data_IF_042511771893
#
_entry.id   IF_042511771893
#
_cell.length_a   1.000
_cell.length_b   1.000
_cell.length_c   1.000
_cell.angle_alpha   90.00
_cell.angle_beta   90.00
_cell.angle_gamma   90.00
#
_symmetry.space_group_name_H-M   'P 1'
#
loop_
_entity.id
_entity.type
_entity.pdbx_description
1 polymer ?
#
# COMPACT_ATOMS: atom_id res chain seq x y z
N UNK A 1 -9.87 -3.45 23.21
CA UNK A 1 -8.77 -3.81 23.60
C UNK A 1 -7.53 -3.89 22.13
N UNK A 2 -8.11 -4.63 21.26
CA UNK A 2 -7.31 -3.87 19.89
C UNK A 2 -7.05 -2.77 19.55
N UNK A 3 -8.12 -2.11 19.57
CA UNK A 3 -8.03 -0.35 19.31
C UNK A 3 -7.08 0.59 19.58
N UNK A 4 -6.52 0.06 21.08
CA UNK A 4 -5.84 0.54 22.17
C UNK A 4 -4.45 0.54 21.49
N UNK A 5 -4.50 -1.14 21.57
CA UNK A 5 -3.13 -1.71 21.13
C UNK A 5 -2.51 -0.96 19.41
N UNK A 6 -3.02 -0.71 18.72
CA UNK A 6 -3.17 -0.27 17.80
C UNK A 6 -3.02 1.02 17.48
N UNK A 7 -3.49 2.03 18.78
CA UNK A 7 -3.46 2.89 18.88
C UNK A 7 -1.96 3.70 19.01
N UNK A 8 -1.28 2.54 20.58
CA UNK A 8 0.20 2.67 20.82
C UNK A 8 1.29 2.52 19.99
N UNK A 9 0.87 1.29 18.79
CA UNK A 9 2.00 1.01 17.70
C UNK A 9 1.52 2.01 16.84
N UNK A 10 0.98 2.85 16.51
CA UNK A 10 0.89 3.52 15.24
C UNK A 10 1.61 5.14 15.90
N UNK A 11 1.48 5.79 18.06
CA UNK A 11 1.99 6.38 18.35
C UNK A 11 3.28 6.32 18.42
N UNK A 12 4.03 4.78 18.70
CA UNK A 12 5.58 4.72 18.42
C UNK A 12 6.03 4.56 17.37
N UNK A 13 5.41 4.30 16.18
CA UNK A 13 5.84 4.25 14.74
C UNK A 13 6.15 6.25 14.39
N UNK A 14 5.67 7.09 15.15
CA UNK A 14 4.84 8.01 14.93
C UNK A 14 6.53 9.10 15.42
N UNK A 15 6.80 8.71 16.52
CA UNK A 15 7.68 9.10 17.49
C UNK A 15 8.94 8.71 17.54
N UNK A 16 8.94 7.46 16.97
CA UNK A 16 10.25 6.62 16.92
C UNK A 16 10.77 6.87 15.25
N UNK A 17 11.78 7.40 15.08
CA UNK A 17 12.54 7.77 13.84
C UNK A 17 13.05 6.17 13.48
N UNK A 18 12.19 5.71 12.56
CA UNK A 18 12.32 4.33 12.02
C UNK A 18 13.26 3.89 11.02
N UNK A 19 14.29 5.38 10.49
CA UNK A 19 15.67 5.77 9.74
C UNK A 19 16.70 5.80 10.40
N UNK A 20 16.77 5.98 11.53
CA UNK A 20 17.65 5.64 12.81
C UNK A 20 18.66 4.55 12.86
N UNK A 21 19.67 4.65 12.84
CA UNK A 21 20.99 3.03 12.66
C UNK A 21 20.82 3.30 14.20
N UNK A 22 20.53 3.89 14.97
CA UNK A 22 20.74 3.70 16.23
C UNK A 22 20.76 2.46 17.10
N UNK A 23 21.47 1.74 17.68
CA UNK A 23 21.43 0.12 18.87
C UNK A 23 19.80 0.52 19.12
N UNK A 24 19.94 1.36 20.33
CA UNK A 24 18.68 1.40 20.67
C UNK A 24 17.23 1.66 20.23
N UNK A 25 17.17 1.71 19.07
CA UNK A 25 16.30 2.09 17.95
C UNK A 25 16.06 0.45 17.44
N UNK A 26 17.02 -0.07 17.24
CA UNK A 26 16.98 -1.49 16.44
C UNK A 26 16.19 -2.31 17.56
N UNK A 27 16.43 -2.44 18.98
CA UNK A 27 15.77 -3.18 19.54
C UNK A 27 14.32 -2.96 20.34
N UNK A 28 13.73 -1.48 19.41
CA UNK A 28 12.34 -1.61 19.16
C UNK A 28 11.79 -2.24 18.11
N UNK A 29 12.30 -1.51 17.27
CA UNK A 29 11.53 -1.56 15.69
C UNK A 29 11.30 -3.05 15.07
N UNK A 30 12.60 -3.88 15.72
CA UNK A 30 12.39 -5.27 15.48
C UNK A 30 11.14 -5.93 16.28
N UNK A 31 10.90 -5.76 17.65
CA UNK A 31 9.64 -6.42 18.10
C UNK A 31 8.48 -5.25 17.77
N UNK A 32 8.79 -4.31 17.08
CA UNK A 32 7.55 -3.41 17.02
C UNK A 32 7.18 -4.78 15.56
N UNK A 33 7.58 -4.60 14.52
CA UNK A 33 7.38 -5.61 13.09
C UNK A 33 6.86 -6.88 13.52
N UNK A 34 7.81 -7.46 14.32
CA UNK A 34 7.45 -8.70 14.86
C UNK A 34 6.23 -8.71 15.65
N UNK A 35 5.39 -7.71 15.72
CA UNK A 35 3.97 -7.80 16.56
C UNK A 35 3.36 -7.81 15.19
N UNK A 36 3.36 -6.55 14.45
CA UNK A 36 2.64 -6.40 13.45
C UNK A 36 2.15 -7.53 12.33
N UNK A 37 3.49 -8.29 11.88
CA UNK A 37 3.21 -10.03 11.23
C UNK A 37 2.65 -10.66 12.07
N UNK A 38 2.73 -11.14 13.58
CA UNK A 38 2.15 -11.78 14.44
C UNK A 38 0.26 -11.43 14.10
N UNK A 39 0.61 -10.34 14.33
CA UNK A 39 -1.02 -9.81 13.90
C UNK A 39 -1.64 -9.90 12.50
N UNK A 40 -0.86 -10.15 11.41
CA UNK A 40 -1.10 -9.96 10.33
C UNK A 40 -1.55 -11.89 10.39
N UNK A 41 -0.76 -12.85 10.78
CA UNK A 41 -0.93 -14.16 10.89
C UNK A 41 -2.45 -14.27 11.56
N UNK A 42 -2.72 -13.28 12.64
CA UNK A 42 -3.75 -13.42 13.44
C UNK A 42 -4.89 -13.24 12.28
N UNK A 43 -4.61 -12.14 11.68
CA UNK A 43 -5.80 -12.15 10.50
C UNK A 43 -5.98 -13.10 9.61
N UNK A 44 -5.08 -13.80 8.50
CA UNK A 44 -4.95 -15.13 8.28
C UNK A 44 -5.63 -15.96 8.54
N UNK A 45 -5.60 -16.73 10.19
CA UNK A 45 -6.04 -17.86 10.42
C UNK A 45 -7.54 -17.04 10.81
N UNK A 46 -8.31 -15.96 11.13
CA UNK A 46 -9.60 -15.37 11.23
C UNK A 46 -9.53 -15.12 12.67
N UNK A 47 -8.58 -15.23 13.58
CA UNK A 47 -8.45 -15.17 15.28
C UNK A 47 -8.53 -13.76 15.12
N UNK A 48 -8.13 -12.76 14.44
CA UNK A 48 -8.34 -11.18 14.75
C UNK A 48 -9.29 -10.76 15.16
N UNK A 49 -9.67 -10.15 16.47
CA UNK A 49 -11.18 -9.52 16.52
C UNK A 49 -10.98 -7.93 16.54
N UNK A 50 -9.92 -7.53 15.65
CA UNK A 50 -9.95 -5.97 15.70
C UNK A 50 -10.12 -5.23 14.35
N UNK A 51 -10.37 -4.16 14.37
CA UNK A 51 -10.52 -3.24 13.12
C UNK A 51 -9.45 -3.99 12.07
N UNK A 52 -10.01 -4.70 11.15
CA UNK A 52 -8.44 -4.70 9.54
C UNK A 52 -8.26 -3.57 9.46
N UNK A 53 -9.21 -2.01 9.22
CA UNK A 53 -8.93 -1.11 8.72
C UNK A 53 -7.82 -0.17 9.62
N UNK A 54 -8.09 -0.01 10.94
CA UNK A 54 -7.28 0.59 11.74
C UNK A 54 -5.89 -0.26 11.50
N UNK A 55 -5.98 -1.60 11.78
CA UNK A 55 -5.03 -2.55 11.62
C UNK A 55 -3.91 -1.78 9.98
N UNK A 56 -4.69 -2.03 8.86
CA UNK A 56 -3.86 -1.48 7.46
C UNK A 56 -3.29 0.08 7.83
N UNK A 57 -4.05 0.55 8.46
CA UNK A 57 -3.98 2.18 8.71
C UNK A 57 -2.33 2.27 9.27
N UNK A 58 -2.05 1.44 10.18
CA UNK A 58 -0.86 1.22 11.02
C UNK A 58 0.28 0.81 9.89
N UNK A 59 -0.16 -0.49 8.64
CA UNK A 59 0.84 -0.80 8.14
C UNK A 59 1.68 0.40 6.60
N UNK A 60 0.68 1.21 6.43
CA UNK A 60 0.29 2.14 5.55
C UNK A 60 1.56 3.35 6.35
N UNK A 61 1.54 3.60 7.70
CA UNK A 61 2.60 4.17 8.18
C UNK A 61 3.95 3.72 8.32
N UNK A 62 4.19 2.97 8.21
CA UNK A 62 5.36 1.71 7.90
C UNK A 62 5.70 1.05 6.99
N UNK A 63 5.04 1.63 6.01
CA UNK A 63 5.05 0.59 4.34
C UNK A 63 6.50 0.12 4.35
N UNK A 64 7.46 1.02 4.07
CA UNK A 64 8.46 1.16 4.10
C UNK A 64 9.48 -0.15 4.02
N UNK A 65 9.55 -0.15 5.50
CA UNK A 65 10.34 -1.09 6.46
C UNK A 65 9.20 -2.12 6.40
N UNK A 66 7.83 -2.55 6.08
CA UNK A 66 7.28 -4.10 6.17
C UNK A 66 7.39 -4.93 5.22
N UNK A 67 7.61 -6.40 5.26
CA UNK A 67 7.78 -7.05 4.06
C UNK A 67 6.88 -7.02 2.91
N UNK A 68 7.56 -7.32 1.82
CA UNK A 68 6.54 -7.73 0.40
C UNK A 68 5.55 -7.79 0.77
N UNK A 69 5.17 -8.72 1.66
CA UNK A 69 4.02 -9.99 1.76
C UNK A 69 2.83 -8.89 2.54
N UNK A 70 3.25 -8.07 3.19
CA UNK A 70 2.34 -7.45 4.00
C UNK A 70 2.10 -6.35 3.19
N UNK A 71 2.37 -5.48 2.36
CA UNK A 71 2.25 -4.20 1.39
C UNK A 71 1.53 -4.97 0.23
N UNK A 72 1.82 -6.05 -0.27
CA UNK A 72 0.90 -6.80 -1.27
C UNK A 72 -0.83 -6.87 -0.73
N UNK A 73 -0.61 -7.24 0.46
CA UNK A 73 -2.55 -7.33 1.22
C UNK A 73 -2.70 -6.11 1.55
N UNK A 74 -2.04 -4.95 2.03
CA UNK A 74 -2.28 -3.31 2.44
C UNK A 74 -3.05 -3.11 0.75
N UNK A 75 -2.28 -2.94 -0.14
CA UNK A 75 -2.93 -2.88 -1.84
C UNK A 75 -3.92 -3.75 -1.91
N UNK A 76 -4.19 -4.89 -1.64
CA UNK A 76 -5.24 -5.93 -1.87
C UNK A 76 -6.47 -5.14 -0.69
N UNK A 77 -6.14 -4.48 0.16
CA UNK A 77 -7.04 -3.85 0.87
C UNK A 77 -7.52 -2.71 0.13
N UNK A 78 -6.76 -2.04 -0.22
CA UNK A 78 -6.83 -0.18 -0.21
C UNK A 78 -7.82 -0.35 -2.01
N UNK A 79 -7.56 -1.06 -2.43
CA UNK A 79 -8.07 -1.40 -3.88
C UNK A 79 -9.70 -1.78 -4.12
N UNK A 80 -10.20 -2.36 -2.44
CA UNK A 80 -11.50 -2.56 -2.27
C UNK A 80 -12.61 -0.81 -2.51
N UNK A 81 -11.73 -0.10 -1.80
CA UNK A 81 -12.19 1.12 -2.02
C UNK A 81 -11.88 2.16 -2.86
N UNK A 82 -11.60 1.46 -4.05
CA UNK A 82 -11.54 1.88 -5.69
C UNK A 82 -12.61 1.36 -6.51
N UNK A 83 -13.29 2.27 -5.94
CA UNK A 83 -14.74 1.94 -7.23
C UNK A 83 -15.57 3.15 -7.10
N UNK A 84 -16.59 3.34 -8.69
CA UNK A 84 -16.70 4.85 -8.60
C UNK A 84 -18.03 5.13 -7.42
N UNK A 85 -18.51 4.35 -6.22
CA UNK A 85 -19.51 4.35 -5.59
C UNK A 85 -19.03 4.88 -4.49
N UNK A 86 -17.43 5.04 -3.99
CA UNK A 86 -16.84 5.51 -3.03
C UNK A 86 -16.16 6.80 -3.07
N UNK A 87 -16.43 7.16 -2.18
CA UNK A 87 -15.71 8.91 -1.94
C UNK A 87 -14.05 8.93 -2.38
N UNK A 88 -14.10 10.20 -3.45
CA UNK A 88 -13.58 10.01 -4.00
C UNK A 88 -12.16 9.22 -4.18
N UNK A 89 -12.86 8.17 -4.97
CA UNK A 89 -12.53 6.81 -5.58
C UNK A 89 -11.31 7.12 -6.63
N UNK A 90 -10.58 8.05 -7.39
CA UNK A 90 -10.19 8.34 -8.03
C UNK A 90 -8.98 9.03 -7.97
N UNK A 91 -8.89 9.95 -6.86
CA UNK A 91 -8.26 10.40 -5.63
C UNK A 91 -7.50 9.06 -4.82
N UNK A 92 -8.04 8.64 -4.38
CA UNK A 92 -7.32 7.43 -3.92
C UNK A 92 -6.49 6.39 -4.63
N UNK A 93 -7.34 6.21 -5.53
CA UNK A 93 -5.95 5.42 -6.96
C UNK A 93 -4.97 6.03 -7.23
N UNK A 94 -5.14 7.86 -7.58
CA UNK A 94 -4.34 8.49 -8.09
C UNK A 94 -3.03 8.35 -6.98
N UNK A 95 -3.22 8.39 -5.39
CA UNK A 95 -2.49 8.32 -4.14
C UNK A 95 -2.09 7.11 -4.24
N UNK A 96 -2.49 5.82 -4.50
CA UNK A 96 -1.99 4.49 -4.39
C UNK A 96 -0.83 4.61 -5.33
N UNK A 97 -1.05 4.81 -6.72
CA UNK A 97 0.05 4.78 -8.00
C UNK A 97 1.22 5.66 -6.98
N UNK A 98 0.62 7.03 -6.88
CA UNK A 98 1.58 7.89 -6.24
C UNK A 98 3.18 6.95 -5.34
N UNK A 99 2.16 6.91 -4.14
CA UNK A 99 2.79 6.00 -2.91
C UNK A 99 3.81 4.86 -3.55
N UNK A 100 3.11 3.94 -3.93
CA UNK A 100 3.56 2.08 -4.29
C UNK A 100 3.72 1.83 -5.84
N UNK A 101 3.75 3.07 -6.78
CA UNK A 101 4.56 2.53 -7.45
C UNK A 101 5.63 3.51 -8.01
N UNK A 102 5.62 5.13 -8.00
CA UNK A 102 6.55 5.70 -8.34
C UNK A 102 7.76 5.36 -7.53
N UNK A 103 7.88 5.66 -5.74
CA UNK A 103 9.39 5.52 -5.06
C UNK A 103 9.72 4.41 -4.57
N UNK A 104 8.46 3.08 -4.98
CA UNK A 104 8.88 1.75 -4.44
C UNK A 104 9.85 1.13 -5.20
N UNK A 105 10.97 0.60 -4.85
CA UNK A 105 11.91 -0.05 -5.70
C UNK A 105 11.53 -1.80 -5.78
N UNK A 106 10.51 -2.45 -4.63
CA UNK A 106 10.04 -3.93 -4.66
C UNK A 106 9.36 -3.82 -5.74
N UNK A 107 9.80 -4.60 -7.09
CA UNK A 107 9.15 -4.87 -8.04
C UNK A 107 7.45 -5.40 -8.35
N UNK A 108 7.49 -7.05 -7.42
CA UNK A 108 5.91 -6.66 -7.23
C UNK A 108 4.79 -6.36 -6.83
N UNK A 109 5.80 -5.21 -5.99
CA UNK A 109 4.48 -4.44 -5.22
C UNK A 109 4.08 -3.48 -6.22
N UNK A 110 5.13 -2.77 -7.44
CA UNK A 110 5.07 -2.00 -8.40
C UNK A 110 3.74 -2.86 -9.71
N UNK A 111 4.16 -4.26 -9.56
CA UNK A 111 3.38 -4.71 -10.65
C UNK A 111 1.63 -5.32 -10.11
N UNK A 112 1.92 -5.25 -8.81
CA UNK A 112 0.39 -5.06 -8.16
C UNK A 112 -0.67 -3.90 -8.28
N UNK A 113 0.21 -2.95 -8.18
CA UNK A 113 -0.09 -1.08 -8.64
C UNK A 113 -0.88 -1.29 -9.72
N UNK A 114 -0.04 -2.01 -10.85
CA UNK A 114 0.18 -1.72 -12.32
C UNK A 114 -1.63 -2.76 -12.56
N UNK A 115 -1.50 -4.15 -12.07
CA UNK A 115 -2.43 -4.91 -11.69
C UNK A 115 -3.74 -4.44 -11.30
N UNK A 116 -3.63 -3.60 -10.10
CA UNK A 116 -5.09 -2.88 -9.75
C UNK A 116 -5.91 -1.73 -10.59
N UNK A 117 -4.59 -0.81 -11.19
CA UNK A 117 -5.04 0.12 -12.33
C UNK A 117 -5.71 -0.49 -13.41
N UNK A 118 -4.91 -1.66 -14.22
CA UNK A 118 -5.73 -2.45 -15.10
C UNK A 118 -7.09 -2.78 -15.23
N UNK A 119 -7.04 -3.42 -14.24
CA UNK A 119 -8.53 -4.18 -13.51
C UNK A 119 -9.47 -2.82 -13.01
N UNK A 120 -9.17 -1.40 -12.71
CA UNK A 120 -10.07 -0.77 -12.92
C UNK A 120 -10.33 0.05 -13.60
N UNK A 121 -9.62 0.56 -15.19
CA UNK A 121 -9.42 1.20 -16.24
C UNK A 121 -10.46 0.35 -17.17
N UNK A 122 -10.26 -1.22 -16.91
CA UNK A 122 -11.46 -2.59 -18.16
C UNK A 122 -12.94 -2.23 -17.29
N UNK A 123 -13.15 -2.48 -16.22
CA UNK A 123 -14.30 -1.95 -15.37
C UNK A 123 -15.07 -0.64 -15.61
N UNK A 124 -14.30 0.47 -15.67
CA UNK A 124 -14.79 1.75 -15.54
C UNK A 124 -14.79 2.46 -17.05
N UNK A 125 -13.49 2.58 -17.70
CA UNK A 125 -13.51 3.33 -18.95
C UNK A 125 -14.86 3.36 -19.69
N UNK A 126 -15.69 2.72 -19.76
CA UNK A 126 -17.26 3.42 -20.41
C UNK A 126 -18.05 4.44 -19.54
N UNK A 127 -17.48 4.78 -18.61
CA UNK A 127 -18.09 6.00 -17.92
C UNK A 127 -17.24 7.05 -17.85
N UNK A 128 -15.51 6.56 -17.14
CA UNK A 128 -14.67 7.47 -17.23
C UNK A 128 -13.74 7.14 -17.53
N UNK A 129 -13.57 7.51 -18.84
CA UNK A 129 -12.42 7.48 -19.83
C UNK A 129 -11.52 8.73 -19.73
N UNK A 130 -12.16 9.37 -19.83
CA UNK A 130 -11.52 10.99 -19.90
C UNK A 130 -10.77 11.35 -18.65
N UNK A 131 -11.30 11.11 -17.51
CA UNK A 131 -10.76 11.37 -15.96
C UNK A 131 -10.02 10.04 -15.34
N UNK A 132 -9.70 9.06 -16.50
CA UNK A 132 -8.91 7.71 -15.85
C UNK A 132 -7.22 8.24 -16.55
N UNK A 133 -7.77 8.47 -17.77
CA UNK A 133 -6.62 8.76 -18.77
C UNK A 133 -5.99 10.37 -18.50
N UNK A 134 -6.68 11.28 -17.76
CA UNK A 134 -6.30 12.62 -17.70
C UNK A 134 -5.83 12.89 -16.26
N UNK A 135 -6.11 11.69 -15.65
CA UNK A 135 -5.88 12.07 -14.02
C UNK A 135 -5.16 11.07 -13.17
N UNK A 136 -5.39 10.26 -14.06
CA UNK A 136 -4.31 8.64 -13.59
C UNK A 136 -3.01 7.96 -14.71
N UNK A 137 -3.42 7.71 -15.77
CA UNK A 137 -2.46 7.21 -16.83
C UNK A 137 -1.64 8.24 -17.10
N UNK A 138 -2.35 9.21 -17.69
CA UNK A 138 -0.58 10.28 -17.63
C UNK A 138 0.49 10.78 -16.44
N UNK A 139 -0.39 11.09 -15.64
CA UNK A 139 0.77 11.68 -14.57
C UNK A 139 1.32 10.14 -13.91
N UNK A 140 1.27 9.36 -14.05
CA UNK A 140 1.35 7.75 -13.98
C UNK A 140 2.58 7.23 -14.89
N UNK A 141 1.96 7.08 -16.11
CA UNK A 141 2.50 6.12 -17.13
C UNK A 141 3.50 6.63 -17.89
N UNK A 142 3.61 8.43 -18.91
CA UNK A 142 4.23 8.67 -19.05
C UNK A 142 5.59 8.79 -19.77
N UNK A 143 6.30 8.11 -18.17
CA UNK A 143 8.03 7.97 -17.80
C UNK A 143 8.09 6.56 -17.57
N UNK A 144 6.82 5.33 -18.12
CA UNK A 144 7.34 4.09 -17.50
C UNK A 144 8.19 2.94 -18.61
N UNK A 145 8.24 3.47 -20.07
CA UNK A 145 8.79 3.29 -20.68
C UNK A 145 10.61 4.24 -20.22
N UNK A 146 10.83 4.39 -19.33
CA UNK A 146 12.25 4.91 -18.73
C UNK A 146 12.49 4.44 -17.57
N UNK A 147 11.37 3.08 -17.14
CA UNK A 147 11.77 2.59 -15.50
C UNK A 147 12.55 2.10 -15.95
N UNK A 148 14.07 1.49 -15.00
CA UNK A 148 14.87 0.67 -15.26
C UNK A 148 14.56 -0.85 -14.67
N UNK A 149 13.72 -1.24 -14.35
CA UNK A 149 12.85 -2.46 -13.87
C UNK A 149 12.32 -2.83 -15.50
N UNK A 150 12.95 -4.01 -16.13
CA UNK A 150 12.59 -4.72 -17.22
C UNK A 150 11.20 -5.20 -16.85
N UNK A 151 10.64 -5.57 -15.61
CA UNK A 151 9.68 -6.75 -15.99
C UNK A 151 8.52 -5.57 -15.58
N UNK A 152 8.47 -4.63 -15.38
CA UNK A 152 7.68 -3.55 -14.60
C UNK A 152 7.56 -2.45 -16.53
N UNK A 153 8.20 -2.53 -17.34
CA UNK A 153 8.17 -1.94 -18.53
C UNK A 153 7.58 -3.04 -19.23
N UNK A 154 7.79 -4.30 -19.36
CA UNK A 154 6.99 -5.05 -20.16
C UNK A 154 5.86 -5.53 -19.73
N UNK A 155 5.21 -5.25 -18.29
CA UNK A 155 3.80 -5.49 -17.80
C UNK A 155 2.98 -5.06 -18.42
N UNK A 156 3.33 -3.14 -19.18
CA UNK A 156 2.12 -2.35 -19.54
C UNK A 156 2.15 -2.18 -20.99
N UNK A 157 3.32 -3.18 -21.56
CA UNK A 157 3.18 -3.30 -23.32
C UNK A 157 1.62 -4.26 -23.65
#
# INVERSE_FOLDING_TARGET
AWSILLQIVTHIIRHIDLTSNSLPHKLIVSPLHETLSIIETLLEVGNYNGSVKQFFDVIEECWIDRPETSILRLLSFLSQDIVPTEHLWLTNLYNLLHKYFKPEGRTNIRLKVLDILSNVIKLNRRQYEDELIDRIVIPHMVNIVHSTDIIVRSSVA
#
